data_IF_748664493920
#
_entry.id   IF_748664493920
#
_cell.length_a   1.000
_cell.length_b   1.000
_cell.length_c   1.000
_cell.angle_alpha   90.00
_cell.angle_beta   90.00
_cell.angle_gamma   90.00
#
_symmetry.space_group_name_H-M   'P 1'
#
loop_
_entity.id
_entity.type
_entity.pdbx_description
1 polymer ?
#
# COMPACT_ATOMS: atom_id res chain seq x y z
N UNK A 1 -2.42 8.41 1.13
CA UNK A 1 -2.98 6.80 0.88
C UNK A 1 -2.22 5.76 0.76
N UNK A 2 -2.07 5.05 0.40
CA UNK A 2 -2.34 3.17 0.64
C UNK A 2 -1.05 2.99 -0.37
N UNK A 3 -0.58 1.92 -0.47
CA UNK A 3 -0.18 0.99 -1.60
C UNK A 3 0.27 -0.36 -1.20
N UNK A 4 -0.07 -1.05 -2.58
CA UNK A 4 -0.35 -2.38 -2.09
C UNK A 4 0.34 -3.06 -3.54
N UNK A 5 0.93 -4.20 -2.87
CA UNK A 5 1.86 -4.72 -4.61
C UNK A 5 0.59 -5.77 -5.35
N UNK A 6 0.26 -5.59 -6.07
CA UNK A 6 -1.24 -6.89 -6.50
C UNK A 6 -0.81 -8.08 -7.36
N UNK A 7 -1.01 -8.98 -6.63
CA UNK A 7 -0.52 -10.37 -6.95
C UNK A 7 -1.55 -10.84 -8.65
N UNK A 8 -2.70 -10.13 -8.21
CA UNK A 8 -3.87 -10.42 -9.55
C UNK A 8 -4.68 -9.43 -10.17
N UNK A 9 -5.32 -9.52 -10.69
CA UNK A 9 -6.16 -8.01 -11.17
C UNK A 9 -7.33 -8.58 -10.57
N UNK A 10 -7.59 -7.09 -9.77
CA UNK A 10 -8.49 -6.73 -8.99
C UNK A 10 -9.35 -5.45 -9.15
N UNK A 11 -11.01 -5.86 -9.17
CA UNK A 11 -11.70 -4.87 -9.42
C UNK A 11 -12.51 -4.39 -9.12
N UNK A 12 -12.78 -3.18 -8.31
CA UNK A 12 -13.99 -3.05 -7.24
C UNK A 12 -14.33 -1.88 -6.97
N UNK A 13 -15.40 -1.68 -7.33
CA UNK A 13 -16.66 -0.50 -7.53
C UNK A 13 -17.04 -0.09 -6.11
N UNK A 14 -16.97 0.83 -5.40
CA UNK A 14 -17.41 1.41 -4.24
C UNK A 14 -18.66 2.00 -4.51
N UNK A 15 -19.95 1.22 -4.09
CA UNK A 15 -21.04 1.87 -3.94
C UNK A 15 -20.92 3.26 -3.21
N UNK A 16 -20.25 3.58 -2.42
CA UNK A 16 -20.16 4.73 -0.95
C UNK A 16 -19.52 6.30 -1.90
N UNK A 17 -18.78 5.91 -2.80
CA UNK A 17 -17.75 6.51 -3.97
C UNK A 17 -18.35 6.94 -5.03
N UNK A 18 -19.13 6.32 -5.73
CA UNK A 18 -19.94 5.71 -7.21
C UNK A 18 -18.59 5.90 -7.55
N UNK A 19 -17.63 5.24 -7.14
CA UNK A 19 -16.30 5.31 -7.96
C UNK A 19 -15.85 3.87 -8.29
N UNK A 20 -15.28 3.40 -9.57
CA UNK A 20 -14.55 2.03 -9.81
C UNK A 20 -12.97 1.83 -9.97
N UNK A 21 -12.39 1.72 -9.33
CA UNK A 21 -11.01 1.27 -9.31
C UNK A 21 -10.64 -0.39 -9.98
N UNK A 22 -9.82 -0.78 -10.70
CA UNK A 22 -9.23 -1.58 -11.28
C UNK A 22 -7.67 -1.62 -11.04
N UNK A 23 -7.34 -2.40 -10.69
CA UNK A 23 -6.09 -2.82 -10.28
C UNK A 23 -5.31 -3.53 -11.23
N UNK A 24 -4.23 -3.79 -11.48
CA UNK A 24 -4.04 -4.63 -13.15
C UNK A 24 -3.01 -5.93 -11.95
N UNK A 25 -2.46 -7.39 -12.16
CA UNK A 25 -1.29 -7.48 -11.46
C UNK A 25 -0.21 -7.60 -11.89
N UNK A 26 1.33 -6.49 -10.66
CA UNK A 26 2.06 -6.54 -10.98
C UNK A 26 2.88 -6.63 -9.99
N UNK A 27 4.50 -6.92 -10.19
CA UNK A 27 5.26 -6.77 -9.03
C UNK A 27 5.55 -5.23 -8.46
N UNK A 28 4.90 -3.83 -8.95
CA UNK A 28 5.09 -2.89 -8.54
C UNK A 28 4.13 -2.59 -7.61
N UNK A 29 4.48 -1.97 -6.23
CA UNK A 29 3.44 -1.60 -5.10
C UNK A 29 2.42 -0.35 -6.21
N UNK A 30 1.10 -0.74 -6.61
CA UNK A 30 0.57 0.35 -7.30
C UNK A 30 -0.49 1.09 -5.79
N UNK A 31 -0.72 2.49 -6.07
CA UNK A 31 -1.31 3.40 -5.11
C UNK A 31 -2.86 3.26 -5.16
N UNK A 32 -3.43 3.21 -4.18
CA UNK A 32 -5.04 3.17 -3.95
C UNK A 32 -5.88 3.60 -3.11
N UNK A 33 -6.58 3.74 -3.15
CA UNK A 33 -7.57 3.98 -1.79
C UNK A 33 -7.63 2.79 -0.51
N UNK A 34 -7.46 3.38 0.36
CA UNK A 34 -7.43 2.38 1.78
C UNK A 34 -8.77 1.24 1.77
N UNK A 35 -10.20 1.59 1.32
CA UNK A 35 -10.86 1.01 1.27
C UNK A 35 -10.60 -0.44 -0.25
N UNK A 36 -10.09 0.31 -0.71
CA UNK A 36 -10.18 -0.48 -1.63
C UNK A 36 -8.57 -1.60 -2.16
N UNK A 37 -7.70 -1.16 -1.50
CA UNK A 37 -6.58 -2.24 -1.05
C UNK A 37 -7.13 -2.92 0.16
N UNK A 38 -7.95 -2.76 1.13
CA UNK A 38 -8.57 -3.52 2.21
C UNK A 38 -9.18 -4.84 1.93
N UNK A 39 -10.13 -4.15 1.07
CA UNK A 39 -10.75 -5.21 -0.30
C UNK A 39 -10.14 -6.15 -0.75
N UNK A 40 -9.24 -5.58 -1.43
CA UNK A 40 -8.10 -6.81 -2.18
C UNK A 40 -7.11 -7.58 -1.29
N UNK A 41 -6.62 -7.04 -0.73
CA UNK A 41 -5.65 -7.95 0.66
C UNK A 41 -6.64 -8.98 1.21
N UNK A 42 -8.13 -8.64 1.62
CA UNK A 42 -9.28 -9.30 2.30
C UNK A 42 -9.68 -10.53 1.16
N UNK A 43 -9.71 -10.24 0.20
CA UNK A 43 -9.82 -11.02 -0.97
C UNK A 43 -8.48 -12.11 -1.53
N UNK A 44 -7.46 -12.24 -0.93
CA UNK A 44 -6.17 -12.32 -1.15
C UNK A 44 -5.75 -11.67 -2.50
N UNK A 45 -5.90 -10.99 -3.36
CA UNK A 45 -5.28 -10.49 -4.49
C UNK A 45 -4.25 -9.64 -4.22
N UNK A 46 -3.90 -8.88 -3.00
CA UNK A 46 -2.65 -8.19 -2.80
C UNK A 46 -2.42 -7.74 -1.61
N UNK A 47 -0.94 -7.23 -1.45
CA UNK A 47 -0.29 -7.45 -0.26
C UNK A 47 0.26 -5.99 -0.14
N UNK A 48 -0.19 -5.55 1.06
CA UNK A 48 0.79 -4.19 1.75
C UNK A 48 2.34 -4.62 1.68
N UNK A 49 3.08 -4.14 1.69
CA UNK A 49 4.51 -4.14 2.01
C UNK A 49 4.76 -2.98 3.05
N UNK A 50 5.54 -3.58 3.19
CA UNK A 50 5.74 -3.31 4.98
C UNK A 50 6.13 -1.44 4.82
N UNK A 51 6.03 -1.09 5.58
CA UNK A 51 6.51 0.66 5.83
C UNK A 51 7.66 0.79 5.84
N UNK A 52 8.52 1.48 4.76
CA UNK A 52 9.75 1.68 4.18
C UNK A 52 9.90 2.55 5.72
N UNK A 53 10.76 1.67 6.89
CA UNK A 53 11.51 2.43 8.28
C UNK A 53 12.45 3.23 7.71
N UNK A 54 12.23 4.51 7.17
CA UNK A 54 12.95 5.67 7.22
C UNK A 54 13.73 5.61 8.32
N UNK A 55 14.99 4.52 8.27
CA UNK A 55 16.17 5.05 9.01
C UNK A 55 16.61 6.46 8.51
N UNK A 56 15.71 7.21 9.66
CA UNK A 56 16.17 8.75 10.02
C UNK A 56 17.56 8.29 10.64
N UNK A 57 19.06 8.37 9.77
CA UNK A 57 20.22 8.28 10.65
C UNK A 57 20.19 9.60 11.10
N UNK A 58 20.22 9.56 12.63
CA UNK A 58 20.78 10.50 13.75
C UNK A 58 22.26 9.89 13.33
N UNK A 59 23.18 10.49 12.56
CA UNK A 59 24.34 10.26 13.29
C UNK A 59 24.75 11.43 14.04
N UNK A 60 25.26 10.80 15.00
CA UNK A 60 26.48 11.28 16.44
C UNK A 60 25.80 12.54 17.03
N UNK A 61 25.85 11.92 18.56
CA UNK A 61 25.88 12.56 19.62
C UNK A 61 27.31 12.35 19.98
N UNK A 62 28.05 12.76 19.63
CA UNK A 62 29.48 12.03 20.86
C UNK A 62 29.76 13.46 22.09
N UNK A 63 29.26 12.31 22.86
CA UNK A 63 30.67 12.07 24.24
C UNK A 63 30.25 13.41 25.14
N UNK A 64 29.46 12.85 26.26
CA UNK A 64 29.36 13.52 27.56
C UNK A 64 30.89 14.64 28.10
N UNK A 65 31.19 15.90 28.51
CA UNK A 65 32.00 16.17 29.49
C UNK A 65 31.53 15.81 30.89
#
# INVERSE_FOLDING_TARGET
MAKAIFHRDFHYTSRLRNAGWSAKAGPDPQHFPQEFIDAAVSAGCATVPPPRRSTHKTPDDPAQP
#
